data_IF_633804394029
#
_entry.id   IF_633804394029
#
_cell.length_a   1.000
_cell.length_b   1.000
_cell.length_c   1.000
_cell.angle_alpha   90.00
_cell.angle_beta   90.00
_cell.angle_gamma   90.00
#
_symmetry.space_group_name_H-M   'P 1'
#
loop_
_entity.id
_entity.type
_entity.pdbx_description
1 polymer ?
#
# COMPACT_ATOMS: atom_id res chain seq x y z
N UNK A 1 -16.90 -2.48 -29.90
CA UNK A 1 -15.57 -2.51 -29.45
C UNK A 1 -15.16 -2.92 -28.21
N UNK A 2 -15.39 -3.98 -27.95
CA UNK A 2 -15.25 -4.94 -26.31
C UNK A 2 -14.21 -4.39 -26.04
N UNK A 3 -13.43 -3.45 -24.91
CA UNK A 3 -12.28 -3.31 -24.06
C UNK A 3 -11.42 -4.01 -23.85
N UNK A 4 -9.79 -4.44 -24.63
CA UNK A 4 -9.04 -4.89 -24.54
C UNK A 4 -9.08 -5.72 -22.77
N UNK A 5 -9.81 -5.68 -21.85
CA UNK A 5 -9.87 -5.75 -20.09
C UNK A 5 -11.13 -6.20 -20.16
N UNK A 6 -12.35 -5.74 -20.95
CA UNK A 6 -13.46 -5.57 -20.39
C UNK A 6 -14.05 -4.80 -19.00
N UNK A 7 -13.04 -3.92 -18.69
CA UNK A 7 -13.01 -3.01 -16.89
C UNK A 7 -14.47 -2.49 -16.99
N UNK A 8 -15.13 -2.29 -17.83
CA UNK A 8 -16.83 -1.01 -17.71
C UNK A 8 -17.42 -2.71 -17.27
N UNK A 9 -17.44 -4.15 -17.25
CA UNK A 9 -18.44 -4.87 -17.27
C UNK A 9 -17.85 -5.36 -15.45
N UNK A 10 -16.56 -5.48 -16.21
CA UNK A 10 -15.41 -6.22 -14.58
C UNK A 10 -15.76 -5.55 -13.10
N UNK A 11 -16.00 -6.43 -12.71
CA UNK A 11 -15.89 -5.91 -10.39
C UNK A 11 -14.28 -5.10 -10.62
N UNK A 12 -13.89 -4.30 -10.50
CA UNK A 12 -12.98 -3.84 -10.57
C UNK A 12 -12.04 -3.93 -9.38
N UNK A 13 -13.12 -4.46 -8.26
CA UNK A 13 -12.86 -4.46 -6.95
C UNK A 13 -11.98 -5.92 -6.85
N UNK A 14 -11.72 -6.65 -7.52
CA UNK A 14 -11.27 -8.01 -7.55
C UNK A 14 -9.78 -7.74 -8.24
N UNK A 15 -9.19 -7.23 -9.15
CA UNK A 15 -8.35 -6.18 -9.71
C UNK A 15 -7.47 -5.38 -8.94
N UNK A 16 -8.55 -4.91 -8.05
CA UNK A 16 -7.67 -3.99 -7.29
C UNK A 16 -6.57 -4.95 -5.92
N UNK A 17 -6.60 -5.99 -5.63
CA UNK A 17 -6.16 -6.54 -4.72
C UNK A 17 -4.73 -7.04 -5.20
N UNK A 18 -4.21 -7.80 -6.29
CA UNK A 18 -2.97 -7.62 -7.07
C UNK A 18 -2.35 -6.17 -7.32
N UNK A 19 -2.46 -5.26 -7.81
CA UNK A 19 -2.37 -3.92 -7.81
C UNK A 19 -2.36 -3.48 -6.29
N UNK A 20 -2.83 -4.01 -5.32
CA UNK A 20 -2.86 -3.32 -3.97
C UNK A 20 -1.72 -3.94 -3.49
N UNK A 21 -1.19 -5.30 -4.33
CA UNK A 21 -0.08 -6.34 -3.89
C UNK A 21 1.37 -5.52 -5.05
N UNK A 22 1.02 -5.20 -5.74
CA UNK A 22 2.23 -4.04 -6.88
C UNK A 22 2.38 -3.05 -6.10
N UNK A 23 1.69 -2.32 -5.60
CA UNK A 23 1.71 -1.03 -4.83
C UNK A 23 2.94 -1.09 -3.53
N UNK A 24 2.09 -2.33 -2.59
CA UNK A 24 2.79 -2.86 -1.75
C UNK A 24 4.62 -2.77 -2.00
N UNK A 25 5.30 -3.22 -3.42
CA UNK A 25 6.14 -3.19 -3.20
C UNK A 25 6.80 -2.59 -4.01
N UNK A 26 6.53 -1.63 -4.74
CA UNK A 26 6.78 -0.16 -4.90
C UNK A 26 8.05 0.12 -3.71
N UNK A 27 7.61 1.01 -2.32
CA UNK A 27 8.65 0.98 -1.63
C UNK A 27 9.78 0.22 -1.46
N UNK A 28 9.64 -0.89 -1.67
CA UNK A 28 11.09 -2.09 -1.27
C UNK A 28 11.94 -1.80 -2.58
N UNK A 29 11.26 -1.71 -3.59
CA UNK A 29 12.20 -1.43 -5.04
C UNK A 29 12.82 0.00 -4.95
N UNK A 30 12.37 0.45 -4.26
CA UNK A 30 12.73 2.21 -4.24
C UNK A 30 13.53 2.21 -3.39
N UNK A 31 13.17 1.24 -2.04
CA UNK A 31 14.35 1.21 -1.22
C UNK A 31 15.63 0.62 -1.40
N UNK A 32 15.37 -0.24 -2.01
CA UNK A 32 16.83 -1.42 -2.68
C UNK A 32 17.98 -0.97 -3.59
N UNK A 33 16.70 0.13 -4.06
CA UNK A 33 17.87 0.76 -5.91
C UNK A 33 18.65 1.99 -5.44
N UNK A 34 17.77 2.98 -4.02
CA UNK A 34 18.82 4.07 -3.89
C UNK A 34 19.70 3.62 -2.51
N UNK A 35 20.06 2.54 -1.98
CA UNK A 35 20.90 1.37 -1.52
C UNK A 35 22.35 1.44 -2.20
N UNK A 36 22.10 1.04 -3.09
CA UNK A 36 23.11 0.92 -3.80
C UNK A 36 24.11 -0.34 -3.82
N UNK A 37 25.23 -0.43 -3.39
CA UNK A 37 26.37 -1.10 -3.22
C UNK A 37 25.73 -1.17 -1.59
N UNK A 38 25.04 -0.99 -0.75
CA UNK A 38 24.68 -1.09 0.57
C UNK A 38 23.17 -2.67 0.53
N UNK A 39 23.03 -2.98 -0.80
CA UNK A 39 21.53 -3.72 -1.01
C UNK A 39 22.58 -5.10 -1.17
N UNK A 40 22.81 -6.37 -0.39
CA UNK A 40 23.27 -7.57 -0.55
C UNK A 40 21.75 -8.10 -1.22
N UNK A 41 22.12 -8.85 -2.35
CA UNK A 41 21.33 -10.18 -2.74
C UNK A 41 20.89 -11.26 -1.98
N UNK A 42 22.07 -11.39 -1.61
CA UNK A 42 22.42 -12.93 -0.47
C UNK A 42 21.75 -12.42 0.55
N UNK A 43 21.69 -11.49 1.18
CA UNK A 43 20.70 -11.32 2.24
C UNK A 43 20.09 -9.81 2.37
N UNK A 44 19.14 -9.92 1.69
CA UNK A 44 18.66 -8.43 1.28
C UNK A 44 17.65 -8.20 2.65
N UNK A 45 17.33 -8.86 3.80
CA UNK A 45 16.75 -8.47 5.01
C UNK A 45 17.94 -7.47 5.94
N UNK A 46 18.87 -7.78 5.63
CA UNK A 46 20.12 -7.13 6.33
C UNK A 46 20.31 -5.55 5.76
N UNK A 47 19.61 -4.96 4.94
CA UNK A 47 19.29 -3.50 4.64
C UNK A 47 19.37 -2.49 5.32
N UNK A 48 18.42 -2.78 6.48
CA UNK A 48 18.33 -1.44 7.05
C UNK A 48 19.56 -1.63 8.38
N UNK A 49 20.30 -2.88 8.68
CA UNK A 49 21.72 -2.77 9.58
C UNK A 49 22.58 -1.91 8.81
N UNK A 50 22.74 -2.35 7.76
CA UNK A 50 23.81 -1.90 6.75
C UNK A 50 23.61 -0.24 6.56
N UNK A 51 22.19 0.01 6.25
CA UNK A 51 21.76 1.90 6.11
C UNK A 51 22.15 2.63 7.42
N UNK A 52 21.96 1.85 8.36
CA UNK A 52 21.96 2.44 9.98
C UNK A 52 23.17 2.46 10.54
N UNK A 53 24.25 1.70 10.19
CA UNK A 53 25.35 1.76 10.03
C UNK A 53 26.65 2.35 9.96
N UNK A 54 25.96 3.34 8.78
CA UNK A 54 26.74 3.53 7.59
C UNK A 54 26.95 5.33 7.60
N UNK A 55 27.76 5.83 8.51
CA UNK A 55 28.02 7.14 8.66
C UNK A 55 28.37 7.96 7.51
N UNK A 56 28.86 7.35 6.83
CA UNK A 56 29.07 7.81 5.50
C UNK A 56 28.00 8.24 4.08
N UNK A 57 26.81 7.53 4.38
CA UNK A 57 25.62 7.44 3.81
C UNK A 57 24.90 8.72 4.24
N UNK A 58 24.26 9.94 2.85
CA UNK A 58 23.70 10.84 3.55
C UNK A 58 22.36 10.10 4.15
N UNK A 59 22.31 11.58 5.35
CA UNK A 59 21.14 10.94 6.33
C UNK A 59 19.62 10.77 5.77
N UNK A 60 19.64 11.93 4.86
CA UNK A 60 18.36 11.86 3.86
C UNK A 60 18.09 10.86 3.28
N UNK A 61 19.35 10.72 2.58
CA UNK A 61 18.83 8.90 2.29
C UNK A 61 18.78 7.70 3.07
N UNK A 62 19.90 7.79 4.10
CA UNK A 62 19.13 6.71 4.69
C UNK A 62 18.05 6.62 5.23
N UNK A 63 17.27 8.21 5.55
CA UNK A 63 16.24 8.07 6.37
C UNK A 63 15.09 7.98 5.27
N UNK A 64 15.63 7.30 3.97
CA UNK A 64 14.28 7.36 2.99
C UNK A 64 13.84 5.99 2.73
N UNK A 65 15.40 5.45 3.07
CA UNK A 65 15.42 3.97 2.99
C UNK A 65 14.50 3.03 3.98
N UNK A 66 14.70 3.93 5.82
CA UNK A 66 13.99 3.25 6.64
C UNK A 66 12.37 3.72 6.34
N UNK A 67 12.27 4.62 5.58
CA UNK A 67 10.71 5.09 5.30
C UNK A 67 10.36 4.01 4.39
N UNK A 68 10.89 3.98 3.49
CA UNK A 68 10.38 2.89 2.37
C UNK A 68 10.28 1.60 2.64
N UNK A 69 11.37 0.91 3.35
CA UNK A 69 11.13 0.15 3.76
C UNK A 69 9.73 -0.39 5.20
N UNK A 70 9.72 1.01 6.05
CA UNK A 70 8.60 0.87 6.86
C UNK A 70 7.11 0.78 5.99
N UNK A 71 7.34 1.38 4.55
CA UNK A 71 6.12 1.73 4.33
C UNK A 71 5.47 0.46 3.29
N UNK A 72 6.81 -0.71 3.33
CA UNK A 72 6.33 -1.91 2.29
C UNK A 72 5.96 -2.67 3.58
N UNK A 73 6.45 -2.85 4.62
CA UNK A 73 5.81 -3.81 5.91
C UNK A 73 4.85 -3.16 6.14
N UNK A 74 4.26 -1.68 6.62
CA UNK A 74 3.22 -1.58 6.92
C UNK A 74 1.56 -1.88 5.67
N UNK A 75 2.39 -1.76 4.33
CA UNK A 75 1.34 -2.00 3.07
C UNK A 75 1.17 -3.67 3.33
N UNK A 76 2.13 -4.53 3.80
CA UNK A 76 1.71 -5.84 3.54
C UNK A 76 1.20 -6.48 4.84
N UNK A 77 1.20 -6.14 5.80
CA UNK A 77 0.02 -6.04 7.58
C UNK A 77 -1.03 -5.83 6.86
N UNK A 78 -1.26 -5.13 6.24
CA UNK A 78 -3.00 -5.07 5.80
C UNK A 78 -3.56 -5.24 4.79
N UNK A 79 -2.36 -5.85 4.24
CA UNK A 79 -2.76 -6.07 2.70
C UNK A 79 -3.87 -7.81 2.89
N UNK A 80 -3.71 -8.40 3.09
CA UNK A 80 -4.71 -9.78 4.27
C UNK A 80 -5.78 -9.23 4.20
N UNK A 81 -6.29 -8.55 5.05
CA UNK A 81 -7.09 -8.18 5.47
C UNK A 81 -7.90 -7.07 4.87
N UNK A 82 -7.36 -6.39 3.83
CA UNK A 82 -8.01 -5.93 2.61
C UNK A 82 -8.76 -6.54 1.72
N UNK A 83 -7.97 -7.61 0.97
CA UNK A 83 -7.81 -8.67 0.29
C UNK A 83 -8.90 -9.51 0.85
N UNK A 84 -9.52 -10.06 1.68
CA UNK A 84 -9.92 -11.10 2.06
C UNK A 84 -11.72 -10.16 2.58
N UNK A 85 -11.53 -8.45 2.54
CA UNK A 85 -12.61 -7.65 3.11
C UNK A 85 -13.22 -7.52 1.63
N UNK A 86 -12.75 -7.21 0.32
CA UNK A 86 -12.98 -7.14 -0.84
C UNK A 86 -13.63 -8.51 -1.46
N UNK A 87 -13.19 -10.23 -1.07
CA UNK A 87 -13.68 -11.27 -1.19
C UNK A 87 -14.95 -11.14 -0.69
N UNK A 88 -14.72 -11.11 0.69
CA UNK A 88 -16.22 -11.43 1.88
C UNK A 88 -17.41 -10.29 1.13
N UNK A 89 -17.04 -9.04 0.69
CA UNK A 89 -17.91 -8.14 0.40
C UNK A 89 -18.29 -8.43 -1.31
N UNK A 90 -17.87 -8.80 -1.97
CA UNK A 90 -17.79 -9.39 -2.88
C UNK A 90 -19.20 -10.54 -3.04
N UNK A 91 -18.54 -11.57 -2.40
CA UNK A 91 -19.48 -12.88 -1.64
C UNK A 91 -20.61 -12.46 -1.28
N UNK A 92 -20.67 -11.54 -0.45
CA UNK A 92 -21.97 -11.10 0.86
C UNK A 92 -22.93 -10.60 -0.41
N UNK A 93 -22.90 -10.30 -1.90
CA UNK A 93 -23.66 -9.27 -3.00
C UNK A 93 -23.62 -7.80 -2.83
N UNK A 94 -21.87 -7.28 -2.19
CA UNK A 94 -22.23 -5.76 -1.99
C UNK A 94 -22.44 -5.11 -3.35
N UNK A 95 -23.39 -4.12 -3.58
CA UNK A 95 -23.27 -3.43 -4.49
C UNK A 95 -22.04 -3.05 -5.64
N UNK A 96 -21.86 -3.13 -6.77
CA UNK A 96 -20.56 -3.19 -7.47
C UNK A 96 -19.83 -1.45 -7.26
N UNK A 97 -20.99 -0.62 -7.36
CA UNK A 97 -20.68 0.64 -7.53
C UNK A 97 -19.71 1.15 -6.23
N UNK A 98 -20.24 0.41 -4.74
CA UNK A 98 -19.63 0.69 -3.70
C UNK A 98 -18.25 -0.02 -3.95
N UNK A 99 -18.28 -1.17 -3.84
CA UNK A 99 -17.06 -2.41 -3.98
C UNK A 99 -15.79 -1.67 -4.75
N UNK A 100 -16.03 -0.95 -5.98
CA UNK A 100 -14.83 -0.09 -6.99
C UNK A 100 -14.76 1.06 -6.45
N UNK A 101 -15.81 1.82 -6.10
CA UNK A 101 -15.36 3.00 -5.37
C UNK A 101 -14.44 2.88 -4.22
N UNK A 102 -15.06 1.73 -3.23
CA UNK A 102 -13.68 1.43 -1.86
C UNK A 102 -12.69 1.27 -2.36
N UNK A 103 -12.64 0.20 -3.27
CA UNK A 103 -11.37 -0.08 -3.78
C UNK A 103 -10.00 0.96 -4.30
N UNK A 104 -11.04 1.48 -5.13
CA UNK A 104 -10.10 2.89 -5.94
C UNK A 104 -9.51 3.85 -5.05
N UNK A 105 -10.52 3.80 -3.91
CA UNK A 105 -10.15 5.08 -2.99
C UNK A 105 -9.00 4.31 -2.23
N UNK A 106 -8.95 3.13 -1.73
CA UNK A 106 -8.10 2.12 -1.17
C UNK A 106 -6.30 2.06 -1.78
N UNK A 107 -6.47 1.99 -3.31
CA UNK A 107 -5.20 1.86 -3.90
C UNK A 107 -4.60 3.43 -3.87
N UNK A 108 -5.65 4.43 -4.01
CA UNK A 108 -5.29 5.74 -4.04
C UNK A 108 -4.48 6.05 -2.73
N UNK A 109 -4.85 5.78 -1.39
CA UNK A 109 -4.72 5.37 -0.44
C UNK A 109 -3.19 5.15 0.22
N UNK A 110 -3.03 4.25 -0.61
CA UNK A 110 -1.80 3.31 -0.81
C UNK A 110 -0.96 3.99 -1.04
N UNK A 111 -0.93 4.63 -2.15
CA UNK A 111 0.25 5.23 -3.34
C UNK A 111 -0.10 6.64 -2.54
N UNK A 112 -0.80 7.24 -1.88
CA UNK A 112 -0.42 8.80 -1.29
C UNK A 112 0.04 8.86 -0.11
N UNK A 113 -0.33 7.58 0.93
CA UNK A 113 0.74 6.74 2.00
C UNK A 113 1.98 6.94 1.50
N UNK A 114 2.42 5.84 0.59
CA UNK A 114 3.61 5.94 0.15
C UNK A 114 4.36 7.40 0.09
N UNK A 115 3.62 7.87 -0.99
CA UNK A 115 4.79 9.23 -1.65
C UNK A 115 4.91 9.58 -0.24
N UNK A 116 3.79 10.02 0.69
CA UNK A 116 3.83 10.90 1.71
C UNK A 116 4.71 10.79 2.45
N UNK A 117 4.64 9.31 3.18
CA UNK A 117 5.81 8.67 3.41
C UNK A 117 6.75 9.08 3.75
N UNK A 118 7.31 8.56 2.35
CA UNK A 118 8.82 8.37 1.65
C UNK A 118 9.59 9.31 1.08
N UNK A 119 8.67 10.20 0.65
CA UNK A 119 9.29 11.55 0.51
C UNK A 119 8.78 12.61 0.79
N UNK A 120 8.06 13.16 0.84
CA UNK A 120 7.18 14.57 1.55
C UNK A 120 7.61 14.87 2.49
N UNK A 121 7.83 13.61 3.18
CA UNK A 121 8.31 13.57 4.85
C UNK A 121 9.64 13.48 5.57
N UNK A 122 9.95 13.66 4.27
CA UNK A 122 11.48 14.76 4.20
C UNK A 122 11.31 15.81 5.46
N UNK A 123 10.50 16.61 5.10
CA UNK A 123 9.44 18.25 5.75
C UNK A 123 8.93 17.15 6.48
N UNK A 124 8.82 17.34 8.10
CA UNK A 124 8.62 16.47 9.15
C UNK A 124 7.08 17.33 9.26
N UNK A 125 6.37 18.53 8.59
CA UNK A 125 5.01 18.95 8.42
C UNK A 125 4.09 17.97 8.13
N UNK A 126 4.70 17.17 6.79
CA UNK A 126 3.69 16.08 6.42
C UNK A 126 3.51 14.74 7.18
N UNK A 127 4.48 14.25 8.19
CA UNK A 127 3.68 13.54 9.24
C UNK A 127 2.11 13.37 9.52
N UNK A 128 1.91 13.86 9.87
CA UNK A 128 0.30 14.27 10.69
C UNK A 128 -0.54 14.08 9.23
N UNK A 129 -0.54 14.19 7.89
CA UNK A 129 -1.47 13.84 6.79
C UNK A 129 -1.14 12.42 6.32
N UNK A 130 0.18 11.98 6.77
CA UNK A 130 0.46 10.43 6.60
C UNK A 130 0.19 9.55 7.24
N UNK A 131 -0.80 9.96 8.31
CA UNK A 131 -1.60 9.22 9.32
C UNK A 131 -2.85 9.53 8.99
N UNK A 132 -3.32 10.70 8.70
CA UNK A 132 -4.57 11.01 8.29
C UNK A 132 -5.02 10.24 6.83
N UNK A 133 -3.94 9.62 6.17
CA UNK A 133 -4.41 9.27 4.79
C UNK A 133 -4.12 7.19 5.02
N UNK A 134 -3.70 7.11 5.64
CA UNK A 134 -3.55 5.60 6.40
C UNK A 134 -5.14 5.72 6.94
N UNK A 135 -5.55 6.38 8.48
CA UNK A 135 -6.62 6.03 9.06
C UNK A 135 -7.70 6.13 7.93
N UNK A 136 -7.88 6.96 6.40
CA UNK A 136 -8.97 6.34 5.36
C UNK A 136 -8.67 5.16 4.86
N UNK A 137 -7.40 4.50 4.51
CA UNK A 137 -7.39 3.53 4.37
C UNK A 137 -7.65 1.88 5.24
N UNK A 138 -7.31 2.26 6.70
CA UNK A 138 -8.10 1.80 7.51
C UNK A 138 -9.75 1.63 7.16
N UNK A 139 -10.54 2.96 7.52
CA UNK A 139 -11.77 2.95 7.37
C UNK A 139 -12.72 1.97 6.01
N UNK A 140 -11.94 2.14 5.02
CA UNK A 140 -12.14 1.70 4.17
C UNK A 140 -12.29 0.11 3.86
N UNK A 141 -10.87 -0.65 4.55
CA UNK A 141 -11.01 -1.90 4.77
C UNK A 141 -12.11 -2.50 6.05
N UNK A 142 -12.08 -1.73 6.89
CA UNK A 142 -14.09 -1.80 7.89
C UNK A 142 -15.06 -1.75 6.64
N UNK A 143 -15.03 -0.57 5.97
CA UNK A 143 -16.37 -0.87 5.53
C UNK A 143 -16.57 -1.94 4.63
N UNK A 144 -15.41 -2.12 4.05
CA UNK A 144 -15.79 -3.59 2.91
C UNK A 144 -16.36 -4.77 3.88
N UNK A 145 -15.72 -4.87 5.41
CA UNK A 145 -16.17 -6.32 6.01
C UNK A 145 -17.44 -5.61 6.66
N UNK A 146 -17.80 -4.20 6.71
CA UNK A 146 -19.12 -4.17 7.40
C UNK A 146 -20.19 -4.32 6.92
N UNK A 147 -20.28 -3.64 5.18
CA UNK A 147 -21.08 -3.90 4.43
C UNK A 147 -21.43 -5.19 3.66
N UNK A 148 -20.12 -6.42 3.80
CA UNK A 148 -20.37 -7.73 3.69
C UNK A 148 -21.47 -8.17 4.85
N UNK A 149 -21.06 -8.10 6.33
CA UNK A 149 -21.87 -8.56 7.40
C UNK A 149 -22.97 -7.86 7.03
N UNK A 150 -23.55 -6.62 6.58
CA UNK A 150 -25.16 -5.95 6.48
C UNK A 150 -25.72 -6.98 5.35
N UNK A 151 -25.05 -7.11 4.01
CA UNK A 151 -25.61 -7.61 3.15
C UNK A 151 -25.88 -9.23 3.49
N UNK A 152 -25.60 -10.15 4.35
CA UNK A 152 -25.90 -11.08 4.61
C UNK A 152 -26.72 -11.86 5.73
N UNK A 153 -28.10 -10.45 5.62
CA UNK A 153 -28.94 -10.26 6.59
C UNK A 153 -30.82 -11.19 6.20
#
# INVERSE_FOLDING_TARGET
MTSLVGLAESNLSYYSVPLAYILAFIPHVYANTIAGDKYDVAEPRRLLDAVSGDESLDKRISQRIQRAKAAHDNATETLGLYAAGVVAANSAGVGKPTLDVLSLTYLFSRAAYTLIYVKLQDNRKWAPLRSLVWIVGMCIISSLWIKAGNAMK
#
